data_IF_536281155226
#
_entry.id   IF_536281155226
#
_cell.length_a   1.000
_cell.length_b   1.000
_cell.length_c   1.000
_cell.angle_alpha   90.00
_cell.angle_beta   90.00
_cell.angle_gamma   90.00
#
_symmetry.space_group_name_H-M   'P 1'
#
loop_
_entity.id
_entity.type
_entity.pdbx_description
1 polymer ?
#
# COMPACT_ATOMS: atom_id res chain seq x y z
N UNK A 1 9.50 20.86 -5.10
CA UNK A 1 10.45 20.33 -6.04
C UNK A 1 10.56 18.92 -6.44
N UNK A 2 11.25 18.03 -5.98
CA UNK A 2 11.27 16.44 -6.19
C UNK A 2 9.92 15.92 -6.60
N UNK A 3 9.21 16.43 -5.43
CA UNK A 3 7.73 15.58 -6.44
C UNK A 3 6.92 16.04 -7.61
N UNK A 4 7.22 17.28 -8.00
CA UNK A 4 6.88 17.90 -9.20
C UNK A 4 8.34 17.19 -10.19
N UNK A 5 9.46 17.40 -10.21
CA UNK A 5 9.82 16.58 -11.15
C UNK A 5 9.64 15.30 -11.52
N UNK A 6 9.73 14.70 -10.44
CA UNK A 6 9.17 12.95 -10.60
C UNK A 6 7.90 13.00 -11.52
N UNK A 7 6.36 13.64 -11.12
CA UNK A 7 5.04 13.76 -12.09
C UNK A 7 5.57 14.08 -13.69
N UNK A 8 6.37 14.78 -13.90
CA UNK A 8 6.90 15.06 -15.08
C UNK A 8 7.43 14.10 -15.92
N UNK A 9 8.25 13.82 -14.88
CA UNK A 9 8.68 12.14 -15.58
C UNK A 9 7.87 11.10 -15.64
N UNK A 10 7.00 10.75 -14.80
CA UNK A 10 6.04 9.81 -14.99
C UNK A 10 5.44 10.50 -16.32
N UNK A 11 4.90 11.35 -16.75
CA UNK A 11 4.32 12.18 -17.63
C UNK A 11 5.26 11.86 -19.01
N UNK A 12 6.66 12.56 -19.21
CA UNK A 12 7.43 11.68 -19.73
C UNK A 12 7.49 10.35 -20.64
N UNK A 13 7.20 9.15 -19.90
CA UNK A 13 7.10 7.78 -21.13
C UNK A 13 7.07 6.71 -19.91
N UNK A 14 7.50 7.59 -18.50
CA UNK A 14 8.15 6.65 -17.82
C UNK A 14 7.13 5.44 -16.95
N UNK A 15 5.89 6.01 -16.97
CA UNK A 15 4.42 5.51 -16.60
C UNK A 15 4.28 3.76 -18.17
N UNK A 16 5.11 3.96 -19.06
CA UNK A 16 5.23 3.36 -20.12
C UNK A 16 5.62 1.72 -19.31
N UNK A 17 7.01 1.85 -18.18
CA UNK A 17 8.07 0.93 -18.13
C UNK A 17 7.73 0.24 -16.66
N UNK A 18 7.41 -1.46 -17.19
CA UNK A 18 7.15 -1.97 -16.00
C UNK A 18 7.65 -1.86 -14.58
N UNK A 19 7.50 -2.19 -13.76
CA UNK A 19 8.25 -1.73 -12.01
C UNK A 19 8.10 -0.49 -12.00
N UNK A 20 8.60 0.71 -12.72
CA UNK A 20 9.17 1.97 -12.60
C UNK A 20 7.91 2.58 -12.44
N UNK A 21 6.50 1.99 -12.93
CA UNK A 21 5.29 2.77 -12.43
C UNK A 21 4.78 2.69 -11.41
N UNK A 22 5.01 1.38 -11.05
CA UNK A 22 4.87 1.41 -9.19
C UNK A 22 6.05 2.00 -8.54
N UNK A 23 7.16 2.20 -9.01
CA UNK A 23 8.52 2.75 -7.88
C UNK A 23 8.04 4.15 -8.15
N UNK A 24 7.57 4.66 -9.43
CA UNK A 24 7.06 6.62 -9.08
C UNK A 24 5.64 6.73 -8.40
N UNK A 25 4.79 5.60 -8.08
CA UNK A 25 3.65 5.35 -7.37
C UNK A 25 3.95 5.54 -6.00
N UNK A 26 4.84 4.46 -5.78
CA UNK A 26 5.07 4.22 -4.40
C UNK A 26 6.24 5.81 -3.48
N UNK A 27 7.17 6.09 -4.41
CA UNK A 27 7.95 7.41 -4.30
C UNK A 27 7.04 8.69 -3.75
N UNK A 28 5.79 8.67 -4.19
CA UNK A 28 5.13 9.82 -3.60
C UNK A 28 4.08 9.56 -2.64
N UNK A 29 3.92 8.10 -2.14
CA UNK A 29 3.87 8.16 -0.66
C UNK A 29 4.65 8.05 0.15
N UNK A 30 5.97 8.05 -0.01
CA UNK A 30 7.05 7.73 0.87
C UNK A 30 7.64 9.62 1.09
N UNK A 31 7.59 10.32 0.17
CA UNK A 31 7.41 11.57 0.37
C UNK A 31 6.97 12.43 0.78
N UNK A 32 5.39 12.07 0.69
CA UNK A 32 4.51 12.64 1.67
C UNK A 32 4.87 12.38 3.34
N UNK A 33 4.92 10.73 3.41
CA UNK A 33 5.41 10.64 4.54
C UNK A 33 6.73 11.26 5.34
N UNK A 34 7.66 11.28 4.30
CA UNK A 34 8.78 12.09 5.20
C UNK A 34 8.46 13.49 5.66
N UNK A 35 7.78 14.38 4.14
CA UNK A 35 7.41 15.78 4.54
C UNK A 35 6.80 16.22 5.77
N UNK A 36 5.51 15.40 6.09
CA UNK A 36 4.58 15.65 6.84
C UNK A 36 5.82 15.18 7.94
N UNK A 37 6.97 13.85 8.05
CA UNK A 37 7.71 14.45 9.70
C UNK A 37 8.21 15.02 9.82
N UNK A 38 8.82 16.06 8.59
CA UNK A 38 9.95 17.05 8.64
C UNK A 38 8.62 17.94 9.12
N UNK A 39 7.54 18.93 8.51
CA UNK A 39 6.87 20.20 8.83
C UNK A 39 6.37 19.61 10.65
N UNK A 40 6.21 18.16 11.00
CA UNK A 40 5.54 18.36 12.38
C UNK A 40 7.05 17.89 13.23
N UNK A 41 8.11 17.97 12.67
CA UNK A 41 9.33 17.65 13.65
C UNK A 41 9.31 16.30 14.34
N UNK A 42 8.48 15.49 14.24
CA UNK A 42 8.59 14.14 14.44
C UNK A 42 9.45 12.89 13.81
N UNK A 43 10.50 12.29 14.53
CA UNK A 43 11.18 11.46 13.84
C UNK A 43 10.46 10.09 13.43
N UNK A 44 10.43 9.59 12.40
CA UNK A 44 9.97 8.64 11.55
C UNK A 44 11.30 7.30 12.24
N UNK A 45 10.07 6.23 12.72
CA UNK A 45 11.20 5.17 12.76
C UNK A 45 11.59 4.35 11.44
N UNK A 46 12.38 3.60 11.46
CA UNK A 46 12.96 3.00 10.55
C UNK A 46 12.09 1.85 10.04
N UNK A 47 11.48 1.27 10.77
CA UNK A 47 10.20 0.10 10.72
C UNK A 47 9.03 0.92 10.33
N UNK A 48 8.65 1.89 10.39
CA UNK A 48 7.08 2.76 10.27
C UNK A 48 7.66 3.17 8.85
N UNK A 49 9.27 3.32 8.45
CA UNK A 49 9.09 3.46 7.03
C UNK A 49 9.27 2.32 6.22
N UNK A 50 9.89 1.94 6.52
CA UNK A 50 9.87 0.44 5.83
C UNK A 50 7.94 -0.29 5.61
N UNK A 51 7.68 0.18 6.77
CA UNK A 51 5.88 -0.27 6.66
C UNK A 51 5.53 0.60 5.24
N UNK A 52 5.25 1.53 5.49
CA UNK A 52 4.40 2.63 4.58
C UNK A 52 5.03 2.42 3.39
N UNK A 53 6.34 2.02 2.94
CA UNK A 53 7.37 1.37 1.47
C UNK A 53 6.82 0.58 1.14
N UNK A 54 6.41 -0.60 1.90
CA UNK A 54 6.08 -1.75 1.41
C UNK A 54 4.89 -2.44 1.38
N UNK A 55 4.31 -1.50 1.71
CA UNK A 55 2.51 -1.04 1.73
C UNK A 55 1.65 -0.60 0.56
N UNK A 56 2.73 0.44 0.65
CA UNK A 56 2.85 1.36 -0.62
C UNK A 56 3.16 0.40 -1.95
N UNK A 57 3.98 -0.46 -2.02
CA UNK A 57 4.02 -1.31 -2.87
C UNK A 57 3.12 -2.36 -3.18
N UNK A 58 2.97 -3.13 -1.85
CA UNK A 58 1.35 -4.00 -1.79
C UNK A 58 0.31 -3.23 -2.25
N UNK A 59 -0.14 -2.32 -2.10
CA UNK A 59 -1.03 -1.47 -3.05
C UNK A 59 -1.01 -1.10 -4.50
N UNK A 60 0.52 -0.96 -4.51
CA UNK A 60 0.71 -0.43 -5.98
C UNK A 60 0.50 -1.55 -7.23
N UNK A 61 0.56 -2.99 -6.82
CA UNK A 61 0.62 -4.10 -7.56
C UNK A 61 -0.50 -4.33 -7.73
N UNK A 62 -1.33 -4.39 -6.28
CA UNK A 62 -3.05 -4.83 -6.19
C UNK A 62 -3.53 -4.14 -7.07
N UNK A 63 -3.58 -2.52 -7.15
CA UNK A 63 -3.98 -1.70 -8.54
C UNK A 63 -3.83 -2.34 -9.69
N UNK A 64 -2.60 -2.51 -10.14
CA UNK A 64 -1.90 -3.15 -11.13
C UNK A 64 -2.71 -4.62 -11.66
N UNK A 65 -2.44 -5.37 -11.01
CA UNK A 65 -3.13 -6.83 -10.82
C UNK A 65 -4.81 -5.92 -11.04
N UNK A 66 -5.41 -5.78 -10.81
CA UNK A 66 -6.76 -5.32 -11.17
C UNK A 66 -7.10 -4.96 -12.26
N UNK A 67 -6.29 -3.41 -12.80
CA UNK A 67 -6.12 -3.12 -13.87
C UNK A 67 -5.81 -4.05 -15.16
N UNK A 68 -5.24 -5.00 -14.62
CA UNK A 68 -4.45 -6.18 -15.68
C UNK A 68 -5.50 -7.24 -16.03
N UNK A 69 -6.99 -7.43 -14.58
CA UNK A 69 -8.11 -8.64 -15.23
C UNK A 69 -9.32 -7.46 -15.54
N UNK A 70 -9.55 -6.55 -15.35
CA UNK A 70 -10.52 -5.69 -16.12
C UNK A 70 -10.10 -5.43 -17.41
N UNK A 71 -8.91 -5.55 -17.79
CA UNK A 71 -8.69 -4.53 -19.01
C UNK A 71 -8.03 -6.26 -19.92
N UNK A 72 -8.57 -7.07 -20.07
CA UNK A 72 -8.04 -8.22 -20.51
C UNK A 72 -8.78 -8.54 -21.87
N UNK A 73 -9.26 -7.36 -22.65
CA UNK A 73 -10.33 -7.66 -23.69
C UNK A 73 -10.33 -6.18 -24.22
N UNK A 74 -9.84 -5.02 -23.87
CA UNK A 74 -10.12 -3.64 -24.18
C UNK A 74 -8.86 -3.61 -25.02
N UNK A 75 -8.43 -2.49 -25.72
CA UNK A 75 -7.57 -2.12 -26.88
C UNK A 75 -7.20 -1.02 -26.38
N UNK A 76 -7.79 0.10 -25.14
CA UNK A 76 -8.00 1.15 -24.32
C UNK A 76 -6.76 0.79 -23.33
N UNK A 77 -6.66 -0.50 -23.48
CA UNK A 77 -5.53 -0.87 -22.44
C UNK A 77 -4.47 0.26 -22.07
N UNK A 78 -3.63 0.61 -20.38
CA UNK A 78 -2.00 0.94 -20.80
C UNK A 78 -1.45 0.35 -21.23
N UNK A 79 -0.16 0.75 -22.37
CA UNK A 79 0.38 -0.18 -22.56
C UNK A 79 1.36 -0.77 -22.01
N UNK A 80 2.03 -0.57 -20.89
CA UNK A 80 2.31 -1.47 -19.79
C UNK A 80 1.61 -2.00 -19.33
N UNK A 81 0.89 -2.38 -18.70
CA UNK A 81 -0.01 -4.15 -18.68
C UNK A 81 0.23 -4.67 -19.30
N UNK A 82 0.40 -4.65 -20.66
CA UNK A 82 0.57 -5.68 -21.72
C UNK A 82 1.35 -6.30 -21.76
N UNK A 83 2.92 -5.53 -20.74
CA UNK A 83 4.54 -6.08 -20.26
C UNK A 83 4.34 -6.88 -18.89
N UNK A 84 3.24 -7.01 -18.43
CA UNK A 84 3.17 -7.31 -16.88
C UNK A 84 2.29 -8.68 -17.31
N UNK A 85 2.85 -10.00 -16.11
CA UNK A 85 2.26 -11.16 -16.07
C UNK A 85 1.43 -11.38 -15.01
N UNK A 86 0.49 -11.98 -14.50
CA UNK A 86 -0.58 -12.10 -13.81
C UNK A 86 0.11 -12.60 -12.70
N UNK A 87 1.21 -14.04 -12.95
CA UNK A 87 2.03 -14.21 -12.07
C UNK A 87 2.87 -13.59 -11.15
N UNK A 88 3.58 -12.79 -12.38
CA UNK A 88 3.96 -11.57 -11.84
C UNK A 88 3.96 -10.48 -10.77
N UNK A 89 2.63 -9.92 -10.79
CA UNK A 89 1.63 -8.87 -9.73
C UNK A 89 1.54 -9.88 -8.92
N UNK A 90 0.90 -10.70 -8.65
CA UNK A 90 0.56 -11.71 -7.44
C UNK A 90 1.56 -12.16 -6.83
N UNK A 91 2.41 -12.42 -7.42
CA UNK A 91 3.71 -12.79 -6.22
C UNK A 91 4.67 -11.20 -5.61
N UNK A 92 4.52 -10.74 -6.47
CA UNK A 92 4.90 -9.61 -5.87
C UNK A 92 4.06 -8.55 -4.73
N UNK A 93 2.79 -8.64 -4.84
CA UNK A 93 1.58 -8.29 -4.49
C UNK A 93 1.60 -9.05 -2.92
N UNK A 94 1.33 -10.16 -3.00
CA UNK A 94 1.66 -11.38 -1.58
C UNK A 94 3.06 -11.24 -1.01
N UNK A 95 4.07 -11.06 -1.66
CA UNK A 95 5.96 -10.97 -1.24
C UNK A 95 5.89 -9.13 -0.59
N UNK A 96 5.12 -8.10 -0.81
CA UNK A 96 4.90 -6.95 -0.36
C UNK A 96 4.08 -6.92 0.75
N UNK A 97 3.02 -7.82 1.12
CA UNK A 97 1.72 -8.02 2.09
C UNK A 97 3.11 -8.40 2.91
N UNK A 98 3.46 -9.34 2.81
CA UNK A 98 4.41 -10.35 3.82
C UNK A 98 5.43 -9.16 4.72
N UNK A 99 6.26 -8.18 3.81
CA UNK A 99 6.95 -7.62 4.22
C UNK A 99 6.33 -6.50 5.30
N UNK A 100 5.02 -5.64 4.96
CA UNK A 100 4.54 -5.14 5.02
C UNK A 100 4.10 -5.56 6.83
N UNK A 101 3.35 -6.89 7.15
CA UNK A 101 2.82 -7.34 8.34
C UNK A 101 4.22 -7.67 8.98
N UNK A 102 5.48 -7.63 8.66
CA UNK A 102 6.43 -8.20 9.58
C UNK A 102 7.32 -6.78 9.36
N UNK A 103 7.15 -5.59 9.13
CA UNK A 103 7.88 -4.32 9.36
C UNK A 103 7.19 -3.62 9.72
N UNK A 104 5.44 -4.00 10.18
CA UNK A 104 4.60 -3.80 11.01
C UNK A 104 4.99 -3.84 12.36
N UNK A 105 4.97 -5.04 12.32
CA UNK A 105 5.06 -6.00 13.60
C UNK A 105 6.39 -5.72 14.60
N UNK A 106 7.43 -5.72 13.65
CA UNK A 106 8.64 -4.69 14.51
C UNK A 106 8.58 -3.28 15.08
N UNK A 107 7.74 -2.62 14.12
CA UNK A 107 7.42 -1.26 14.51
C UNK A 107 6.47 -1.37 15.99
N UNK A 108 5.60 -2.35 15.62
CA UNK A 108 5.10 -1.72 16.99
C UNK A 108 5.56 -2.49 18.40
N UNK A 109 6.60 -3.58 18.13
CA UNK A 109 7.62 -4.30 19.12
C UNK A 109 8.78 -3.27 19.89
N UNK A 110 9.08 -1.90 19.10
CA UNK A 110 9.86 -0.95 19.26
C UNK A 110 9.23 -0.39 20.35
N UNK A 111 7.76 -0.11 19.91
CA UNK A 111 6.86 0.68 20.84
C UNK A 111 7.17 0.33 21.93
N UNK A 112 6.94 -1.16 22.70
CA UNK A 112 6.80 -1.58 23.45
C UNK A 112 5.76 -1.23 24.81
N UNK A 113 4.30 -1.17 23.86
CA UNK A 113 3.21 -0.82 24.72
C UNK A 113 2.11 -2.04 24.56
N UNK A 114 1.93 -2.72 25.21
CA UNK A 114 1.05 -3.66 25.71
C UNK A 114 -0.63 -3.59 24.43
N UNK A 115 -0.83 -2.33 24.52
CA UNK A 115 -2.59 -2.20 23.73
C UNK A 115 -1.81 -2.57 22.66
N UNK A 116 -0.66 -1.51 21.64
CA UNK A 116 -0.41 -1.88 20.40
C UNK A 116 -0.45 -3.17 19.72
N UNK A 117 -0.32 -4.03 20.50
CA UNK A 117 0.34 -5.77 20.09
C UNK A 117 -1.17 -5.91 19.85
N UNK A 118 -2.58 -5.92 20.34
CA UNK A 118 -3.51 -6.32 19.53
C UNK A 118 -3.93 -5.87 18.30
N UNK A 119 -3.08 -4.63 17.82
CA UNK A 119 -3.43 -4.07 16.73
C UNK A 119 -2.67 -5.31 15.32
N UNK A 120 -1.38 -5.74 15.54
CA UNK A 120 -0.97 -6.97 14.99
C UNK A 120 -2.15 -7.77 14.01
N UNK A 121 -2.82 -8.52 14.90
CA UNK A 121 -3.45 -9.50 14.43
C UNK A 121 -5.06 -9.03 13.29
N UNK A 122 -5.06 -7.37 13.54
CA UNK A 122 -6.27 -6.57 13.24
C UNK A 122 -5.77 -6.26 12.28
N UNK A 123 -4.51 -5.84 12.03
CA UNK A 123 -3.79 -5.17 10.70
C UNK A 123 -4.01 -6.49 9.33
N UNK A 124 -3.12 -8.12 10.17
CA UNK A 124 -3.26 -8.39 9.21
C UNK A 124 -4.49 -9.04 8.68
N UNK A 125 -5.59 -9.09 9.51
CA UNK A 125 -6.79 -9.43 8.65
C UNK A 125 -7.29 -8.56 7.71
N UNK A 126 -7.12 -7.49 7.94
CA UNK A 126 -7.24 -5.80 7.03
C UNK A 126 -6.50 -6.33 5.89
N UNK A 127 -5.21 -6.88 5.83
CA UNK A 127 -4.61 -7.05 4.58
C UNK A 127 -4.84 -8.23 3.70
N UNK A 128 -5.54 -9.34 4.45
CA UNK A 128 -5.96 -10.59 4.04
C UNK A 128 -6.77 -10.23 3.36
N UNK A 129 -7.86 -9.53 3.99
CA UNK A 129 -9.44 -9.18 2.93
C UNK A 129 -9.28 -7.92 1.98
N UNK A 130 -8.30 -7.09 2.10
CA UNK A 130 -7.77 -6.42 1.58
C UNK A 130 -7.48 -7.26 -0.26
N UNK A 131 -6.64 -8.28 0.17
CA UNK A 131 -6.00 -9.01 -0.74
C UNK A 131 -7.23 -10.09 -1.33
N UNK A 132 -8.13 -10.53 -0.77
CA UNK A 132 -9.25 -11.40 -1.36
C UNK A 132 -9.96 -10.72 -2.46
N UNK A 133 -10.71 -9.15 -1.85
CA UNK A 133 -11.06 -8.21 -2.31
C UNK A 133 -10.63 -8.12 -3.93
N UNK A 134 -9.31 -7.88 -4.08
CA UNK A 134 -8.26 -7.26 -5.37
C UNK A 134 -8.71 -9.01 -5.74
N UNK A 135 -8.94 -9.93 -5.61
CA UNK A 135 -8.54 -11.18 -6.22
C UNK A 135 -10.31 -11.26 -6.80
N UNK A 136 -10.95 -10.82 -5.90
CA UNK A 136 -12.80 -10.49 -6.51
C UNK A 136 -12.98 -9.52 -7.43
N UNK A 137 -12.35 -9.35 -8.27
CA UNK A 137 -13.12 -8.37 -9.55
C UNK A 137 -14.25 -6.74 -9.48
N UNK A 138 -12.96 -6.78 -8.19
CA UNK A 138 -13.16 -5.07 -7.74
C UNK A 138 -12.97 -4.16 -8.59
N UNK A 139 -12.88 -2.68 -9.07
CA UNK A 139 -12.40 -1.59 -9.86
C UNK A 139 -10.92 -1.08 -9.28
N UNK A 140 -10.41 -1.86 -8.21
CA UNK A 140 -9.15 -1.86 -8.22
C UNK A 140 -8.30 -0.56 -7.29
N UNK A 141 -9.44 0.43 -7.10
CA UNK A 141 -9.02 1.36 -6.06
C UNK A 141 -8.78 1.28 -5.26
N UNK A 142 -7.64 1.47 -4.32
CA UNK A 142 -7.52 0.97 -2.97
C UNK A 142 -8.92 1.67 -1.82
N UNK A 143 -9.33 3.00 -2.04
CA UNK A 143 -10.00 3.62 -1.65
C UNK A 143 -11.51 3.11 -1.71
N UNK A 144 -11.93 2.34 -2.55
CA UNK A 144 -13.07 2.33 -3.22
C UNK A 144 -13.35 0.42 -2.80
N UNK A 145 -12.15 -0.04 -2.59
CA UNK A 145 -12.04 -1.63 -1.69
C UNK A 145 -12.39 -1.42 -0.40
N UNK A 146 -11.73 -0.50 0.75
CA UNK A 146 -11.76 -0.36 1.55
C UNK A 146 -13.54 -0.17 1.73
N UNK A 147 -13.63 1.10 1.22
CA UNK A 147 -15.20 1.73 1.41
C UNK A 147 -16.01 0.81 0.81
N UNK A 148 -16.51 -0.10 0.34
CA UNK A 148 -17.08 -1.08 -0.58
C UNK A 148 -17.14 -2.06 0.58
N UNK A 149 -16.55 -2.75 1.52
CA UNK A 149 -16.50 -3.63 1.88
C UNK A 149 -16.61 -3.53 3.35
N UNK A 150 -17.57 -3.23 4.09
CA UNK A 150 -18.08 -3.04 5.32
C UNK A 150 -17.34 -3.83 6.25
N UNK A 151 -17.15 -4.99 6.19
CA UNK A 151 -15.57 -5.81 7.13
C UNK A 151 -14.52 -4.91 7.47
N UNK A 152 -14.26 -4.83 6.29
CA UNK A 152 -12.87 -3.76 6.01
C UNK A 152 -13.26 -2.58 6.90
N UNK A 153 -14.28 -1.94 6.85
CA UNK A 153 -14.53 -0.34 7.24
C UNK A 153 -14.32 -1.20 8.95
N UNK A 154 -15.30 -1.60 9.51
CA UNK A 154 -15.36 -2.16 10.89
C UNK A 154 -13.93 -2.29 11.31
N UNK A 155 -13.00 -3.16 10.44
CA UNK A 155 -11.56 -3.33 11.26
C UNK A 155 -10.93 -2.44 10.92
N UNK A 156 -10.23 -1.59 10.44
CA UNK A 156 -10.23 -0.21 10.29
C UNK A 156 -10.04 0.88 11.26
N UNK A 157 -11.71 0.96 11.57
CA UNK A 157 -12.09 1.93 13.05
C UNK A 157 -11.57 1.42 14.19
N UNK A 158 -11.40 0.02 14.20
CA UNK A 158 -11.13 -0.77 15.73
C UNK A 158 -9.43 -1.03 15.44
N UNK A 159 -8.56 -0.89 14.85
CA UNK A 159 -7.36 -0.74 14.12
C UNK A 159 -6.63 0.74 14.52
N UNK A 160 -7.75 1.90 13.74
CA UNK A 160 -7.28 3.27 14.31
C UNK A 160 -7.34 3.19 15.70
N UNK A 161 -8.77 3.00 16.32
CA UNK A 161 -8.71 3.15 18.38
C UNK A 161 -7.64 2.31 18.46
N UNK A 162 -7.09 1.25 18.45
CA UNK A 162 -6.19 0.21 18.95
C UNK A 162 -4.75 0.69 18.89
N UNK A 163 -4.41 1.70 17.78
CA UNK A 163 -3.22 2.36 17.39
C UNK A 163 -3.08 3.58 18.17
N UNK A 164 -4.38 4.49 18.05
CA UNK A 164 -4.48 5.84 19.02
C UNK A 164 -4.29 5.72 20.58
N UNK A 165 -5.37 4.31 21.24
CA UNK A 165 -4.69 4.13 22.07
C UNK A 165 -3.27 3.46 22.52
N UNK A 166 -2.90 2.85 21.77
CA UNK A 166 -1.35 2.10 21.76
C UNK A 166 -0.65 3.56 21.87
N UNK A 167 -0.16 4.64 21.36
CA UNK A 167 0.43 5.75 21.00
C UNK A 167 0.46 6.69 21.88
N UNK A 168 -0.56 7.10 22.37
CA UNK A 168 -1.30 8.17 23.45
C UNK A 168 -0.95 7.69 24.55
N UNK A 169 -1.80 6.21 24.76
CA UNK A 169 -1.68 5.53 26.37
C UNK A 169 -0.64 5.06 26.67
#
# INVERSE_FOLDING_TARGET
MLYLFLNLCYSYGLKNQPVIDVVILVSGYVLRLLYGALITDIKVSAWLFLTVMSGSFFLGFGKRRNEYQIQKGDEASRPVLKKYSLNFLDKNMYCFMTLTDMFYSLWVIEKMKNILFWSIPVFFLILMLYSFDVEGNTDGDPVEVILGDRKILLLAAVYGILVICGVYF
#
